data_IF_796500080699
#
_entry.id   IF_796500080699
#
_cell.length_a   1.000
_cell.length_b   1.000
_cell.length_c   1.000
_cell.angle_alpha   90.00
_cell.angle_beta   90.00
_cell.angle_gamma   90.00
#
_symmetry.space_group_name_H-M   'P 1'
#
loop_
_entity.id
_entity.type
_entity.pdbx_description
1 polymer ?
#
# COMPACT_ATOMS: atom_id res chain seq x y z
N UNK A 1 -28.46 -3.58 8.33
CA UNK A 1 -29.69 -3.05 8.20
C UNK A 1 -30.04 -2.38 6.53
N UNK A 2 -29.28 -1.83 6.69
CA UNK A 2 -28.97 -0.93 5.05
C UNK A 2 -29.27 -2.55 3.63
N UNK A 3 -27.83 -3.25 4.15
CA UNK A 3 -27.58 -4.35 3.27
C UNK A 3 -28.85 -5.26 3.50
N UNK A 4 -29.48 -5.73 4.58
CA UNK A 4 -30.26 -6.79 4.92
C UNK A 4 -31.71 -6.38 3.91
N UNK A 5 -32.38 -5.25 4.36
CA UNK A 5 -33.27 -4.36 3.69
C UNK A 5 -33.43 -4.55 2.39
N UNK A 6 -32.48 -3.58 1.77
CA UNK A 6 -32.77 -3.05 0.49
C UNK A 6 -32.13 -4.71 -0.64
N UNK A 7 -31.43 -5.37 -0.14
CA UNK A 7 -30.18 -6.82 -0.99
C UNK A 7 -30.63 -7.90 -0.14
N UNK A 8 -31.27 -7.87 0.61
CA UNK A 8 -31.36 -9.37 1.05
C UNK A 8 -29.85 -9.51 1.98
N UNK A 9 -29.18 -8.96 2.46
CA UNK A 9 -27.47 -9.62 2.66
C UNK A 9 -27.68 -9.23 3.86
N UNK A 10 -27.68 -10.44 4.48
CA UNK A 10 -27.15 -10.60 6.45
C UNK A 10 -25.95 -10.67 6.72
N UNK A 11 -25.41 -9.40 6.78
CA UNK A 11 -24.16 -9.26 7.05
C UNK A 11 -24.03 -9.28 8.80
N UNK A 12 -22.42 -10.06 9.10
CA UNK A 12 -22.30 -9.85 10.62
C UNK A 12 -21.16 -9.33 11.07
N UNK A 13 -20.81 -8.38 12.20
CA UNK A 13 -19.87 -8.17 12.27
C UNK A 13 -18.72 -9.35 13.12
N UNK A 14 -17.61 -8.95 12.49
CA UNK A 14 -16.51 -10.05 13.18
C UNK A 14 -15.02 -9.49 13.27
N UNK A 15 -14.64 -9.97 14.59
CA UNK A 15 -13.36 -9.67 15.14
C UNK A 15 -14.25 -7.90 15.69
N UNK A 16 -13.13 -7.17 15.28
CA UNK A 16 -13.12 -5.39 15.40
C UNK A 16 -13.47 -4.54 14.25
N UNK A 17 -13.27 -5.00 13.06
CA UNK A 17 -12.90 -4.33 11.92
C UNK A 17 -13.52 -4.60 10.46
N UNK A 18 -14.42 -6.11 10.86
CA UNK A 18 -14.70 -6.70 9.68
C UNK A 18 -16.10 -7.19 9.57
N UNK A 19 -16.61 -6.80 8.21
CA UNK A 19 -18.47 -7.47 7.72
C UNK A 19 -18.25 -8.80 7.50
N UNK A 20 -18.84 -9.65 7.46
CA UNK A 20 -18.50 -11.26 7.09
C UNK A 20 -20.49 -12.00 6.39
N UNK A 21 -20.21 -12.13 5.40
CA UNK A 21 -21.15 -13.19 5.29
C UNK A 21 -21.15 -14.19 5.62
N UNK A 22 -21.88 -15.27 6.38
CA UNK A 22 -21.86 -16.77 6.71
C UNK A 22 -22.04 -17.28 5.37
N UNK A 23 -21.09 -18.54 5.13
CA UNK A 23 -21.18 -19.31 3.89
C UNK A 23 -20.69 -20.70 4.48
N UNK A 24 -21.70 -21.28 3.80
CA UNK A 24 -21.51 -23.34 4.00
C UNK A 24 -19.93 -23.67 3.91
N UNK A 25 -18.91 -23.12 2.62
CA UNK A 25 -17.71 -23.23 2.72
C UNK A 25 -16.34 -22.36 3.57
N UNK A 26 -17.25 -21.29 4.61
CA UNK A 26 -16.99 -20.27 5.57
C UNK A 26 -17.10 -19.19 5.70
N UNK A 27 -16.68 -18.27 6.70
CA UNK A 27 -17.18 -17.16 6.92
C UNK A 27 -16.21 -16.18 5.92
N UNK A 28 -16.88 -15.58 5.01
CA UNK A 28 -16.45 -14.44 3.88
C UNK A 28 -16.67 -13.27 4.51
N UNK A 29 -15.70 -12.31 4.31
CA UNK A 29 -15.42 -10.91 4.40
C UNK A 29 -15.53 -9.81 3.18
N UNK A 30 -16.70 -9.33 3.48
CA UNK A 30 -17.00 -8.27 2.69
C UNK A 30 -16.65 -7.15 2.62
N UNK A 31 -16.22 -6.57 3.85
CA UNK A 31 -16.07 -4.80 4.18
C UNK A 31 -14.73 -5.03 5.27
N UNK A 32 -14.08 -4.15 5.19
CA UNK A 32 -13.43 -3.75 6.14
C UNK A 32 -13.14 -2.29 6.76
N UNK A 33 -13.14 -2.17 8.35
CA UNK A 33 -12.76 -0.81 8.79
C UNK A 33 -11.59 -0.24 9.41
N UNK A 34 -11.54 0.53 9.49
CA UNK A 34 -10.48 1.74 10.31
C UNK A 34 -11.32 2.78 11.16
N UNK A 35 -10.88 3.54 12.09
CA UNK A 35 -11.00 4.23 13.01
C UNK A 35 -10.17 5.23 13.01
N UNK A 36 -10.60 6.55 13.53
CA UNK A 36 -9.65 7.43 13.83
C UNK A 36 -10.55 8.41 15.28
N UNK A 37 -9.54 8.43 16.03
CA UNK A 37 -10.27 9.19 17.47
C UNK A 37 -8.97 10.57 17.47
N UNK A 38 -9.84 11.87 18.15
CA UNK A 38 -8.96 12.72 18.55
C UNK A 38 -9.58 13.38 19.57
N UNK A 39 -9.35 13.88 20.44
CA UNK A 39 -9.92 14.38 21.42
C UNK A 39 -11.56 14.93 21.71
N UNK A 40 -12.17 15.08 20.72
CA UNK A 40 -13.44 15.76 20.37
C UNK A 40 -14.64 15.27 19.46
N UNK A 41 -13.54 14.38 18.45
CA UNK A 41 -14.39 13.81 17.59
C UNK A 41 -14.05 12.43 16.70
N UNK A 42 -14.46 11.34 16.83
CA UNK A 42 -14.14 9.73 15.97
C UNK A 42 -14.61 9.99 14.04
N UNK A 43 -14.13 9.53 13.98
CA UNK A 43 -14.16 9.04 12.67
C UNK A 43 -13.92 7.49 12.11
N UNK A 44 -14.99 6.77 11.40
CA UNK A 44 -15.10 5.49 11.17
C UNK A 44 -15.18 5.52 9.87
N UNK A 45 -14.66 4.74 9.12
CA UNK A 45 -14.52 4.48 7.37
C UNK A 45 -14.15 2.81 7.29
N UNK A 46 -14.45 2.82 6.25
CA UNK A 46 -14.68 1.34 5.63
C UNK A 46 -15.01 1.07 4.18
N UNK A 47 -14.61 -0.25 3.81
CA UNK A 47 -14.77 -0.75 2.04
C UNK A 47 -16.30 -1.56 2.14
N UNK A 48 -16.26 -1.51 0.97
CA UNK A 48 -17.71 -2.81 1.09
C UNK A 48 -16.74 -3.11 -0.67
N UNK A 49 -16.80 -4.60 -0.37
CA UNK A 49 -17.14 -5.03 -1.61
C UNK A 49 -17.74 -5.54 -2.51
N UNK A 50 -18.24 -4.73 -3.63
CA UNK A 50 -19.30 -4.94 -4.24
C UNK A 50 -19.29 -5.72 -5.07
N UNK A 51 -18.17 -5.39 -6.04
CA UNK A 51 -17.85 -6.02 -7.48
C UNK A 51 -16.67 -5.70 -8.06
N UNK A 52 -15.70 -6.31 -7.09
CA UNK A 52 -13.97 -5.74 -7.47
C UNK A 52 -13.43 -6.98 -7.98
N UNK A 53 -12.70 -6.54 -8.63
CA UNK A 53 -11.30 -7.78 -9.53
C UNK A 53 -10.64 -8.33 -7.95
N UNK A 54 -10.80 -9.29 -7.51
CA UNK A 54 -10.52 -10.15 -6.40
C UNK A 54 -9.01 -10.59 -6.67
N UNK A 55 -9.00 -11.22 -7.99
CA UNK A 55 -7.55 -11.68 -8.18
C UNK A 55 -6.62 -10.01 -8.03
N UNK A 56 -6.57 -8.79 -8.75
CA UNK A 56 -5.97 -7.56 -8.65
C UNK A 56 -5.72 -7.35 -7.14
N UNK A 57 -6.79 -7.53 -6.51
CA UNK A 57 -6.55 -7.21 -5.20
C UNK A 57 -5.77 -8.40 -4.21
N UNK A 58 -5.69 -9.47 -4.65
CA UNK A 58 -4.63 -10.77 -3.91
C UNK A 58 -2.95 -10.21 -4.84
N UNK A 59 -3.38 -10.16 -5.78
CA UNK A 59 -1.80 -9.64 -6.35
C UNK A 59 -1.41 -8.57 -5.61
N UNK A 60 -1.70 -7.27 -5.27
CA UNK A 60 -0.94 -5.94 -4.66
C UNK A 60 -1.03 -6.36 -3.06
N UNK A 61 -2.37 -6.94 -2.78
CA UNK A 61 -2.02 -7.56 -1.12
C UNK A 61 -0.99 -8.65 -0.78
N UNK A 62 -0.45 -9.06 -1.91
CA UNK A 62 0.54 -10.45 -1.71
C UNK A 62 2.00 -10.19 -1.30
N UNK A 63 2.16 -9.52 -0.17
CA UNK A 63 3.80 -9.82 0.11
C UNK A 63 4.81 -10.43 -0.93
N UNK A 64 5.80 -10.02 -1.30
CA UNK A 64 7.03 -10.40 -1.99
C UNK A 64 7.43 -11.69 -1.26
N UNK A 65 7.86 -13.12 -2.20
CA UNK A 65 7.52 -14.33 -1.59
C UNK A 65 8.52 -14.29 -0.62
N UNK A 66 9.59 -13.35 -0.94
CA UNK A 66 10.57 -13.84 0.02
C UNK A 66 10.28 -13.47 1.73
N UNK A 67 9.63 -12.42 1.68
CA UNK A 67 8.43 -11.91 3.32
C UNK A 67 7.39 -13.11 3.49
N UNK A 68 7.06 -14.08 2.58
CA UNK A 68 5.97 -14.79 3.01
C UNK A 68 6.23 -16.24 3.60
N UNK A 69 7.62 -16.63 3.45
CA UNK A 69 8.18 -17.41 3.74
C UNK A 69 8.34 -17.71 5.50
N UNK A 70 8.48 -16.57 6.21
CA UNK A 70 8.58 -16.13 7.55
C UNK A 70 7.10 -16.25 8.36
N UNK A 71 5.97 -16.28 7.50
CA UNK A 71 4.73 -16.06 8.36
C UNK A 71 3.44 -16.84 7.61
N UNK A 72 3.96 -17.89 6.82
CA UNK A 72 2.81 -19.07 6.90
C UNK A 72 1.28 -18.24 6.39
N UNK A 73 0.86 -17.39 5.86
CA UNK A 73 -0.56 -16.80 5.86
C UNK A 73 -1.30 -17.61 4.83
N UNK A 74 -2.29 -18.13 4.81
CA UNK A 74 -3.38 -18.12 3.87
C UNK A 74 -3.60 -17.06 3.17
N UNK A 75 -3.52 -17.23 1.54
CA UNK A 75 -4.27 -16.27 0.74
C UNK A 75 -5.08 -15.44 1.04
N UNK A 76 -5.15 -14.14 1.21
CA UNK A 76 -6.49 -13.03 1.45
C UNK A 76 -7.79 -13.52 0.38
N UNK A 77 -7.19 -13.85 -1.09
CA UNK A 77 -8.53 -14.32 -1.55
C UNK A 77 -9.49 -15.40 -1.43
N UNK A 78 -8.45 -16.31 -0.57
CA UNK A 78 -9.60 -17.40 0.01
C UNK A 78 -10.91 -16.55 1.68
N UNK A 79 -10.67 -15.86 1.94
CA UNK A 79 -11.24 -14.75 2.76
C UNK A 79 -12.37 -13.67 2.92
N UNK A 80 -11.97 -13.44 1.42
CA UNK A 80 -12.87 -12.09 0.83
C UNK A 80 -14.28 -12.51 -0.18
N UNK A 81 -15.07 -12.04 -0.48
CA UNK A 81 -15.89 -12.23 -1.48
C UNK A 81 -16.64 -10.63 -1.65
N UNK A 82 -17.36 -10.67 -3.20
CA UNK A 82 -18.30 -9.62 -3.92
C UNK A 82 -19.59 -9.90 -3.23
N UNK A 83 -20.03 -8.72 -2.94
CA UNK A 83 -21.65 -8.97 -2.49
C UNK A 83 -22.31 -9.05 -4.11
N UNK A 84 -21.88 -8.90 -5.11
CA UNK A 84 -22.59 -9.39 -6.52
C UNK A 84 -23.21 -10.88 -6.44
N UNK A 85 -22.17 -11.66 -5.67
CA UNK A 85 -22.08 -13.03 -6.06
C UNK A 85 -24.14 -13.58 -4.63
N UNK A 86 -24.44 -12.46 -4.22
CA UNK A 86 -25.48 -12.79 -2.85
C UNK A 86 -26.21 -11.74 -3.90
N UNK A 87 -26.06 -10.85 -4.20
CA UNK A 87 -27.24 -9.96 -4.88
C UNK A 87 -26.81 -9.50 -6.38
N UNK A 88 -26.88 -9.82 -7.17
CA UNK A 88 -26.71 -9.61 -8.35
C UNK A 88 -27.44 -7.89 -8.62
N UNK A 89 -26.44 -7.30 -8.99
CA UNK A 89 -26.69 -5.82 -9.98
C UNK A 89 -26.57 -4.94 -8.69
N UNK A 90 -26.04 -5.34 -7.49
CA UNK A 90 -25.67 -4.35 -6.37
C UNK A 90 -24.07 -3.54 -7.31
N UNK A 91 -24.74 -2.09 -6.68
CA UNK A 91 -23.48 -1.36 -7.55
C UNK A 91 -23.28 0.30 -6.48
N UNK A 92 -22.81 0.58 -6.83
CA UNK A 92 -22.09 1.69 -5.77
C UNK A 92 -23.42 3.03 -6.10
N UNK A 93 -24.59 3.22 -6.75
CA UNK A 93 -25.70 3.87 -7.49
C UNK A 93 -27.10 3.42 -6.39
N UNK A 94 -26.79 2.05 -6.41
CA UNK A 94 -28.14 1.49 -5.34
C UNK A 94 -27.72 1.54 -3.97
N UNK A 95 -26.66 1.20 -3.59
CA UNK A 95 -26.06 1.10 -2.39
C UNK A 95 -25.66 2.42 -1.29
N UNK A 96 -25.12 3.01 -2.32
CA UNK A 96 -25.65 4.45 -1.08
C UNK A 96 -26.90 5.09 -1.07
N UNK A 97 -27.82 5.04 -1.61
CA UNK A 97 -28.69 6.07 -1.36
C UNK A 97 -29.25 4.50 -0.07
N UNK A 98 -29.82 3.52 0.00
CA UNK A 98 -29.94 2.58 0.68
C UNK A 98 -29.01 2.56 2.01
N UNK A 99 -27.47 3.23 2.26
CA UNK A 99 -27.10 3.68 3.16
C UNK A 99 -27.27 4.89 4.05
N UNK A 100 -27.99 5.85 3.01
CA UNK A 100 -28.16 7.02 3.67
C UNK A 100 -29.24 6.65 4.01
N UNK A 101 -30.37 5.98 3.43
CA UNK A 101 -31.80 6.05 4.11
C UNK A 101 -31.56 5.35 5.40
N UNK A 102 -30.55 4.55 5.85
CA UNK A 102 -30.84 3.56 6.79
C UNK A 102 -30.16 4.50 7.69
N UNK A 103 -29.08 5.24 7.67
CA UNK A 103 -28.55 6.79 8.40
C UNK A 103 -29.78 7.89 8.92
N UNK A 104 -30.17 8.03 8.01
CA UNK A 104 -31.63 8.92 8.16
C UNK A 104 -32.22 8.28 8.99
N UNK A 105 -32.73 6.76 8.95
CA UNK A 105 -33.42 6.51 9.78
C UNK A 105 -33.07 5.99 11.42
N UNK A 106 -31.77 6.20 11.02
CA UNK A 106 -31.14 5.94 12.67
C UNK A 106 -31.38 7.02 13.45
N UNK A 107 -30.85 8.05 12.72
CA UNK A 107 -30.97 9.26 13.84
C UNK A 107 -32.15 9.61 13.67
N UNK A 108 -32.96 9.67 13.44
CA UNK A 108 -34.27 10.52 13.12
C UNK A 108 -34.10 11.66 12.26
N UNK A 109 -33.60 11.65 11.32
CA UNK A 109 -33.39 13.03 10.83
C UNK A 109 -32.81 13.03 9.36
N UNK A 110 -33.00 14.02 8.37
CA UNK A 110 -32.83 13.68 7.31
C UNK A 110 -32.25 14.83 6.77
N UNK A 111 -31.36 14.91 5.75
CA UNK A 111 -30.52 16.62 5.09
C UNK A 111 -30.48 16.38 3.77
N UNK A 112 -30.36 17.53 3.18
CA UNK A 112 -29.88 17.56 1.50
C UNK A 112 -28.98 17.10 1.00
N UNK A 113 -28.42 16.68 0.35
CA UNK A 113 -27.22 15.71 -0.48
C UNK A 113 -26.46 16.74 -0.68
N UNK A 114 -25.35 16.62 -0.27
CA UNK A 114 -24.57 17.97 -0.66
C UNK A 114 -23.50 17.12 -1.85
N UNK A 115 -23.28 17.75 -2.76
CA UNK A 115 -22.65 17.30 -4.20
C UNK A 115 -20.89 17.83 -3.96
N UNK A 116 -20.25 16.72 -3.67
CA UNK A 116 -18.61 17.78 -3.48
C UNK A 116 -17.87 17.78 -5.01
N UNK A 117 -17.77 19.04 -5.40
CA UNK A 117 -17.07 18.89 -6.94
C UNK A 117 -15.89 19.64 -6.55
N UNK A 118 -14.49 20.02 -7.31
CA UNK A 118 -13.38 20.32 -6.97
C UNK A 118 -13.87 21.69 -6.43
N UNK A 119 -14.64 22.56 -7.34
CA UNK A 119 -15.14 24.01 -7.12
C UNK A 119 -15.20 24.03 -5.96
N UNK A 120 -16.50 23.32 -5.42
CA UNK A 120 -17.06 23.85 -4.12
C UNK A 120 -16.38 23.47 -3.16
N UNK A 121 -15.24 22.48 -3.29
CA UNK A 121 -14.10 21.97 -2.46
C UNK A 121 -12.62 23.13 -2.29
N UNK A 122 -12.61 24.08 -3.56
CA UNK A 122 -11.68 25.17 -3.52
C UNK A 122 -11.55 25.76 -2.44
N UNK A 123 -12.69 25.89 -1.65
CA UNK A 123 -13.37 27.13 -0.66
C UNK A 123 -12.93 26.12 0.65
N UNK A 124 -12.77 25.05 0.93
CA UNK A 124 -12.38 24.38 1.98
C UNK A 124 -10.84 25.07 2.60
N UNK A 125 -10.86 25.67 3.71
CA UNK A 125 -9.77 25.84 4.20
C UNK A 125 -8.71 24.77 4.77
N UNK A 126 -7.83 25.02 4.22
CA UNK A 126 -6.71 23.60 3.99
C UNK A 126 -6.82 22.39 3.45
N UNK A 127 -7.85 22.09 2.87
CA UNK A 127 -7.89 21.24 1.98
C UNK A 127 -6.95 20.90 1.16
N UNK A 128 -6.55 21.99 0.08
CA UNK A 128 -5.45 21.91 -0.56
C UNK A 128 -4.37 22.03 -0.24
N UNK A 129 -3.64 21.94 0.61
CA UNK A 129 -2.66 22.01 2.12
C UNK A 129 -2.59 20.14 2.34
N UNK A 130 -3.81 19.94 2.65
CA UNK A 130 -3.85 18.48 3.19
C UNK A 130 -3.49 17.97 1.97
N UNK A 131 -4.28 18.40 0.85
CA UNK A 131 -3.73 17.25 -0.28
C UNK A 131 -2.93 17.04 -1.25
N UNK A 132 -1.92 17.90 -1.24
CA UNK A 132 -0.68 18.30 -1.18
C UNK A 132 0.13 17.60 -0.33
N UNK A 133 -0.25 17.47 1.24
CA UNK A 133 0.24 16.82 1.96
C UNK A 133 0.50 15.33 1.94
N UNK A 134 -1.32 14.74 1.46
CA UNK A 134 -1.66 13.09 1.60
C UNK A 134 -0.73 12.84 0.00
N UNK A 135 -0.40 13.62 -0.82
CA UNK A 135 0.00 13.00 -2.07
C UNK A 135 1.25 12.84 -1.71
N UNK A 136 1.81 13.62 -1.35
CA UNK A 136 3.57 13.83 -0.93
C UNK A 136 4.38 12.26 -0.95
N UNK A 137 5.67 12.04 -1.41
CA UNK A 137 5.94 11.01 -0.95
C UNK A 137 6.44 10.73 0.73
N UNK A 138 6.39 11.99 1.26
CA UNK A 138 6.72 12.02 2.81
C UNK A 138 6.16 11.18 3.49
N UNK A 139 4.70 11.43 2.73
CA UNK A 139 3.51 11.04 3.61
C UNK A 139 3.02 9.88 3.51
N UNK A 140 3.22 9.41 2.30
CA UNK A 140 2.93 7.97 1.56
C UNK A 140 3.71 6.74 1.85
N UNK A 141 5.04 7.20 2.32
CA UNK A 141 6.47 6.34 2.04
C UNK A 141 7.20 6.89 3.44
N UNK A 142 7.58 8.07 3.91
CA UNK A 142 7.93 8.34 4.84
C UNK A 142 8.05 8.42 6.16
N UNK A 143 6.86 8.08 6.27
CA UNK A 143 6.00 7.12 8.03
C UNK A 143 6.45 5.85 7.73
N UNK A 144 6.60 5.17 6.94
CA UNK A 144 7.41 4.07 7.05
C UNK A 144 7.92 2.95 8.49
N UNK A 145 7.96 2.62 9.04
CA UNK A 145 8.46 1.95 10.80
C UNK A 145 9.60 1.91 9.63
N UNK A 146 10.64 1.95 10.39
CA UNK A 146 12.38 1.46 10.77
C UNK A 146 12.30 0.35 10.19
N UNK A 147 13.13 -0.27 9.05
CA UNK A 147 13.21 -1.98 8.50
C UNK A 147 14.45 -1.68 8.24
N UNK A 148 15.06 -3.10 8.80
CA UNK A 148 16.56 -3.68 7.40
C UNK A 148 16.05 -4.67 6.77
N UNK A 149 16.71 -4.44 5.70
CA UNK A 149 16.90 -5.23 4.69
C UNK A 149 18.40 -5.85 4.25
N UNK A 150 18.10 -7.62 3.63
CA UNK A 150 19.73 -8.02 3.19
C UNK A 150 19.30 -8.60 1.83
N UNK A 151 19.72 -7.91 1.18
CA UNK A 151 19.68 -8.70 -0.49
C UNK A 151 20.93 -9.29 -1.10
N UNK A 152 20.62 -10.40 -1.95
CA UNK A 152 21.86 -11.32 -2.07
C UNK A 152 21.58 -11.96 -3.48
N UNK A 153 22.53 -11.04 -4.52
CA UNK A 153 22.25 -11.79 -6.16
C UNK A 153 24.02 -12.23 -6.70
N UNK A 154 23.57 -12.94 -7.49
CA UNK A 154 24.93 -12.79 -8.57
C UNK A 154 24.79 -12.30 -9.62
N UNK A 155 25.75 -11.10 -10.16
CA UNK A 155 25.38 -9.93 -10.97
C UNK A 155 26.75 -10.93 -12.05
N UNK A 156 26.42 -10.37 -13.37
CA UNK A 156 27.67 -10.77 -14.83
C UNK A 156 28.92 -10.37 -13.77
N UNK A 157 29.24 -9.29 -12.71
CA UNK A 157 30.96 -8.91 -12.26
C UNK A 157 30.87 -9.68 -11.06
N UNK A 158 29.94 -10.71 -10.57
CA UNK A 158 30.21 -11.04 -9.05
C UNK A 158 29.03 -11.18 -8.19
N UNK A 159 29.19 -11.70 -7.20
CA UNK A 159 28.36 -12.32 -6.36
C UNK A 159 28.44 -10.58 -5.39
N UNK A 160 26.94 -10.25 -4.78
CA UNK A 160 26.82 -8.72 -3.81
C UNK A 160 25.78 -9.26 -2.92
N UNK A 161 26.12 -8.60 -1.78
CA UNK A 161 25.54 -9.17 -0.82
C UNK A 161 25.42 -7.60 0.18
N UNK A 162 23.79 -6.45 -0.06
CA UNK A 162 23.79 -5.50 0.26
C UNK A 162 22.90 -5.87 1.91
N UNK A 163 23.12 -4.65 2.75
CA UNK A 163 21.97 -4.43 3.61
C UNK A 163 22.13 -3.05 3.71
N UNK A 164 20.75 -2.90 4.03
CA UNK A 164 20.42 -1.71 3.79
C UNK A 164 18.69 -1.32 5.30
N UNK A 165 19.57 -0.55 5.93
CA UNK A 165 18.67 0.30 6.98
C UNK A 165 17.99 1.65 6.73
N UNK A 166 16.70 1.48 6.74
CA UNK A 166 16.15 2.27 6.32
C UNK A 166 15.33 3.13 7.24
N UNK A 167 15.56 4.28 7.30
CA UNK A 167 14.55 4.85 8.40
C UNK A 167 13.88 6.57 7.75
N UNK A 168 12.66 6.70 7.89
CA UNK A 168 11.92 7.47 7.54
C UNK A 168 11.82 7.69 5.79
N UNK A 169 11.69 6.29 5.37
CA UNK A 169 11.69 6.25 4.11
C UNK A 169 12.75 6.23 3.53
N UNK A 170 14.15 6.77 3.74
CA UNK A 170 15.40 7.17 3.28
C UNK A 170 16.70 6.02 3.68
N UNK A 171 17.58 5.61 2.89
CA UNK A 171 18.52 4.70 3.19
C UNK A 171 19.82 5.24 4.01
N UNK A 172 19.17 5.14 5.31
CA UNK A 172 20.17 5.49 6.67
C UNK A 172 21.36 4.78 6.46
N UNK A 173 21.85 3.89 5.89
CA UNK A 173 22.65 2.99 6.22
C UNK A 173 22.76 2.12 5.14
N UNK A 174 23.90 1.88 4.39
CA UNK A 174 23.74 0.67 3.51
C UNK A 174 25.98 0.06 3.95
N UNK A 175 25.55 -1.08 4.15
CA UNK A 175 26.62 -2.39 3.80
C UNK A 175 26.58 -2.84 2.32
N UNK A 176 27.79 -2.95 1.52
CA UNK A 176 27.86 -3.66 0.72
C UNK A 176 29.07 -4.73 0.38
N UNK A 177 28.79 -5.81 0.49
CA UNK A 177 29.98 -7.50 0.32
C UNK A 177 29.58 -7.63 -0.67
N UNK A 178 30.98 -8.23 -1.52
CA UNK A 178 30.70 -8.43 -2.79
C UNK A 178 32.41 -9.59 -3.02
N UNK A 179 32.47 -10.56 -4.04
CA UNK A 179 33.48 -11.06 -4.77
C UNK A 179 33.98 -10.46 -5.86
N UNK A 180 33.33 -9.14 -6.03
CA UNK A 180 33.93 -8.30 -7.27
C UNK A 180 35.39 -8.32 -7.21
N UNK A 181 35.92 -8.57 -8.23
CA UNK A 181 37.87 -7.73 -8.43
C UNK A 181 37.82 -5.94 -8.40
N UNK A 182 36.70 -5.58 -8.43
CA UNK A 182 36.81 -3.86 -8.26
C UNK A 182 36.06 -3.21 -6.80
N UNK A 183 37.55 -2.96 -5.77
CA UNK A 183 36.98 -2.60 -4.12
C UNK A 183 36.16 -1.12 -4.53
N UNK A 184 36.90 -0.54 -5.56
CA UNK A 184 36.39 1.09 -5.59
C UNK A 184 34.80 0.94 -5.64
N UNK A 185 34.59 0.19 -6.65
CA UNK A 185 33.14 0.08 -7.44
C UNK A 185 32.26 -0.03 -6.06
N UNK A 186 32.15 -0.78 -4.97
CA UNK A 186 31.91 -1.52 -3.80
C UNK A 186 31.51 0.09 -3.29
N UNK A 187 32.77 0.33 -3.12
CA UNK A 187 32.59 1.67 -2.32
C UNK A 187 31.73 2.41 -3.16
N UNK A 188 31.89 2.68 -4.19
CA UNK A 188 31.00 3.77 -4.85
C UNK A 188 29.53 3.53 -4.15
N UNK A 189 29.22 2.37 -4.84
CA UNK A 189 27.37 1.50 -4.62
C UNK A 189 27.19 1.83 -3.03
N UNK A 190 27.76 2.12 -2.19
CA UNK A 190 27.46 1.80 -0.45
C UNK A 190 27.16 3.25 -0.67
N UNK A 191 28.02 4.18 -0.61
CA UNK A 191 28.45 6.02 -0.73
C UNK A 191 27.24 5.96 -1.24
N UNK A 192 26.98 6.02 -2.48
CA UNK A 192 25.78 6.73 -3.58
C UNK A 192 24.70 6.46 -3.46
N UNK A 193 24.05 5.21 -3.00
CA UNK A 193 23.34 5.10 -1.76
C UNK A 193 22.66 5.30 -0.63
N UNK A 194 23.46 5.90 0.36
CA UNK A 194 23.59 6.48 1.56
C UNK A 194 22.49 7.55 1.33
N UNK A 195 21.81 7.97 2.31
CA UNK A 195 20.90 9.49 2.12
C UNK A 195 19.95 9.40 1.04
N UNK A 196 19.72 8.33 -0.02
CA UNK A 196 18.76 8.72 -0.76
C UNK A 196 17.31 8.36 -0.74
N UNK A 197 16.42 7.88 -1.61
CA UNK A 197 15.17 7.98 -0.67
C UNK A 197 14.99 6.28 -1.39
N UNK A 198 14.26 5.54 -0.38
CA UNK A 198 13.97 4.15 -0.88
C UNK A 198 13.18 3.98 -1.31
N UNK A 199 13.47 3.83 -2.99
CA UNK A 199 12.39 3.81 -3.95
C UNK A 199 12.99 3.57 -5.58
N UNK A 200 12.54 3.38 -6.66
CA UNK A 200 13.51 3.24 -7.57
C UNK A 200 13.92 4.28 -7.76
N UNK A 201 13.45 5.65 -8.25
CA UNK A 201 13.81 6.87 -8.12
C UNK A 201 15.28 7.38 -7.64
N UNK A 202 14.88 6.71 -6.15
CA UNK A 202 16.44 7.38 -5.54
C UNK A 202 17.63 6.25 -6.15
N UNK A 203 17.28 5.24 -6.11
CA UNK A 203 18.13 3.99 -7.00
C UNK A 203 18.59 4.47 -8.41
N UNK A 204 18.08 5.28 -8.74
CA UNK A 204 18.52 5.90 -10.07
C UNK A 204 19.31 7.14 -10.20
N UNK A 205 19.13 7.95 -9.01
CA UNK A 205 20.03 8.89 -8.51
C UNK A 205 21.25 8.84 -7.90
N UNK A 206 21.08 7.44 -7.22
CA UNK A 206 22.12 6.61 -6.94
C UNK A 206 22.99 6.14 -7.37
N UNK A 207 22.41 5.44 -8.92
CA UNK A 207 23.18 5.06 -10.11
C UNK A 207 24.04 5.89 -10.59
N UNK A 208 23.12 7.29 -10.78
CA UNK A 208 23.61 8.53 -11.48
C UNK A 208 24.82 8.81 -10.74
N UNK A 209 24.61 9.24 -9.38
CA UNK A 209 26.14 9.85 -8.77
C UNK A 209 27.12 8.34 -8.93
N UNK A 210 26.82 7.75 -8.96
CA UNK A 210 28.01 6.17 -9.14
C UNK A 210 28.65 7.08 -10.41
N UNK A 211 27.59 6.54 -11.55
CA UNK A 211 28.46 7.00 -12.46
C UNK A 211 29.31 8.30 -13.00
N UNK A 212 29.52 9.47 -12.20
CA UNK A 212 30.04 10.60 -11.99
C UNK A 212 31.49 10.28 -11.50
N UNK A 213 30.77 9.40 -10.31
CA UNK A 213 32.64 9.28 -9.87
C UNK A 213 33.43 8.00 -10.77
N UNK A 214 33.12 6.95 -10.86
CA UNK A 214 33.45 5.41 -11.63
C UNK A 214 32.46 5.23 -13.27
N UNK A 215 32.89 6.36 -14.06
CA UNK A 215 32.24 6.11 -15.47
C UNK A 215 32.33 4.20 -16.22
N UNK A 216 33.84 4.29 -16.07
CA UNK A 216 34.00 3.02 -16.74
C UNK A 216 33.36 2.05 -16.01
N UNK A 217 32.77 1.94 -15.10
CA UNK A 217 31.89 0.72 -14.68
C UNK A 217 30.55 0.94 -14.69
N UNK A 218 30.40 1.47 -15.52
CA UNK A 218 29.06 2.18 -16.27
C UNK A 218 27.75 0.94 -16.34
N UNK A 219 28.45 -0.44 -17.06
CA UNK A 219 27.62 -1.91 -17.61
C UNK A 219 27.64 -2.22 -15.66
N UNK A 220 28.60 -2.14 -14.94
CA UNK A 220 28.16 -2.93 -13.51
C UNK A 220 27.33 -2.00 -12.66
N UNK A 221 27.32 -0.96 -12.43
CA UNK A 221 26.55 0.07 -11.86
C UNK A 221 25.09 0.19 -12.46
N UNK A 222 24.93 -0.11 -13.79
CA UNK A 222 23.77 0.04 -14.50
C UNK A 222 22.86 -1.42 -13.91
N UNK A 223 23.75 -2.60 -13.97
CA UNK A 223 22.94 -4.00 -13.63
C UNK A 223 22.64 -4.12 -12.20
N UNK A 224 23.64 -3.45 -11.62
CA UNK A 224 23.11 -2.93 -9.80
C UNK A 224 21.95 -2.42 -9.55
N UNK A 225 21.54 -1.33 -10.10
CA UNK A 225 20.90 -0.39 -10.53
C UNK A 225 19.92 -1.14 -10.74
N UNK A 226 19.65 -1.90 -11.77
CA UNK A 226 18.94 -2.45 -12.53
C UNK A 226 17.88 -2.96 -11.56
N UNK A 227 19.09 -4.37 -11.29
CA UNK A 227 18.49 -5.37 -10.16
C UNK A 227 18.01 -4.95 -8.92
N UNK A 228 18.70 -3.76 -7.98
CA UNK A 228 18.30 -3.34 -7.31
C UNK A 228 16.64 -2.44 -7.00
N UNK A 229 16.25 -2.11 -7.93
CA UNK A 229 15.30 -1.75 -8.71
C UNK A 229 14.09 -3.00 -8.29
N UNK A 230 14.43 -3.95 -9.12
CA UNK A 230 13.57 -5.04 -9.15
C UNK A 230 13.04 -5.67 -7.45
N UNK A 231 14.07 -5.48 -6.64
CA UNK A 231 13.58 -5.91 -5.55
C UNK A 231 12.83 -4.55 -4.95
N UNK A 232 12.31 -3.96 -5.11
CA UNK A 232 11.94 -2.60 -4.62
C UNK A 232 10.28 -2.99 -4.91
N UNK A 233 9.42 -3.00 -3.79
CA UNK A 233 8.27 -2.98 -3.93
C UNK A 233 7.45 -2.00 -4.17
N UNK A 234 7.92 -0.59 -4.37
CA UNK A 234 7.79 0.59 -4.59
C UNK A 234 8.45 1.20 -5.48
#
# INVERSE_FOLDING_TARGET
NALEKAFGIKGEASGRNDLIVKDADGDKKFSGSAFRETRDRAFHHGTVLMSVDLSKLSQYLTPHPKKMLSKGRTSVRSRVMNLEEISPGIRHEVLCPAIIESFCAHYGATAEIEHLTPENLAHLPGLQQRYEELKSWEWRFGHSPNFQQQLTEYLSWGFVDVFLDSEHGKISRVEVYSDSLFPQLIDVLRTSLEGQVYSKLGIDGAAAKALEDLPEHSHEIGEFAAWLREQLEV
#
